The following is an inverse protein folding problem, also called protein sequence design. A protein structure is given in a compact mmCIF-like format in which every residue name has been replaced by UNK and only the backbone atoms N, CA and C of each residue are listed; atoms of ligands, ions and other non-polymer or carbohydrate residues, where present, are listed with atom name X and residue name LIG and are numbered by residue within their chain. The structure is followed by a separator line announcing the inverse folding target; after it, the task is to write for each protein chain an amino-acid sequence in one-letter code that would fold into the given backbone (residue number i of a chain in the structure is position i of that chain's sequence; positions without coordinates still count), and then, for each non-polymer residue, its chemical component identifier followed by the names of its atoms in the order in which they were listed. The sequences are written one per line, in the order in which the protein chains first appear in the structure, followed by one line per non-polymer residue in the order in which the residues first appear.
data_IF_407548449752
#
_entry.id   IF_407548449752
#
_cell.length_a   1.000
_cell.length_b   1.000
_cell.length_c   1.000
_cell.angle_alpha   90.00
_cell.angle_beta   90.00
_cell.angle_gamma   90.00
#
_symmetry.space_group_name_H-M   'P 1'
#
loop_
_entity.id
_entity.type
_entity.pdbx_description
1 polymer ?
#
# COMPACT_ATOMS: atom_id res chain seq x y z
N UNK A 1 4.09 1.06 -13.77
CA UNK A 1 2.88 -0.53 -13.60
C UNK A 1 2.06 -0.30 -12.69
N UNK A 2 0.75 -1.30 -12.42
CA UNK A 2 0.02 -0.89 -11.86
C UNK A 2 -0.08 -2.91 -11.36
N UNK A 3 -0.79 -2.69 -10.10
CA UNK A 3 -1.21 -3.81 -9.09
C UNK A 3 -2.54 -4.24 -8.86
N UNK A 4 -3.25 -5.28 -9.21
CA UNK A 4 -4.69 -5.38 -8.80
C UNK A 4 -4.39 -5.52 -6.91
N UNK A 5 -5.53 -5.58 -6.59
CA UNK A 5 -5.99 -5.67 -5.34
C UNK A 5 -5.34 -7.07 -4.41
N UNK A 6 -5.59 -8.11 -5.47
CA UNK A 6 -4.32 -9.44 -5.05
C UNK A 6 -3.24 -9.35 -5.15
N UNK A 7 -2.69 -8.80 -5.98
CA UNK A 7 -1.09 -8.73 -5.88
C UNK A 7 -0.62 -7.99 -5.00
N UNK A 8 -1.30 -6.81 -4.49
CA UNK A 8 -1.16 -5.92 -3.08
C UNK A 8 -1.38 -6.84 -1.90
N UNK A 9 -2.08 -7.35 -1.81
CA UNK A 9 -1.87 -8.34 -0.69
C UNK A 9 -1.47 -9.02 -0.54
N UNK A 10 -0.88 -10.07 -2.29
CA UNK A 10 0.44 -11.01 -1.77
C UNK A 10 1.70 -10.47 -1.58
N UNK A 11 2.07 -9.56 -2.00
CA UNK A 11 2.79 -8.57 -1.39
C UNK A 11 3.28 -8.25 -0.27
N UNK A 12 2.02 -7.98 0.44
CA UNK A 12 2.10 -7.87 2.01
C UNK A 12 2.00 -8.91 2.89
N UNK A 13 1.39 -10.04 2.06
CA UNK A 13 1.28 -11.44 2.83
C UNK A 13 0.06 -11.52 3.27
N UNK A 14 -1.37 -10.82 3.21
CA UNK A 14 -2.33 -10.61 3.87
C UNK A 14 -3.51 -10.37 2.81
N UNK A 15 -4.93 -10.75 2.90
CA UNK A 15 -5.91 -11.06 2.02
C UNK A 15 -5.94 -9.47 1.30
N UNK A 16 -6.98 -9.53 -0.23
CA UNK A 16 -7.04 -8.48 -0.61
C UNK A 16 -8.58 -7.25 0.51
N UNK A 17 -8.97 -7.97 0.91
CA UNK A 17 -9.65 -7.35 2.04
C UNK A 17 -9.62 -6.67 3.04
N UNK A 18 -8.17 -6.85 3.90
CA UNK A 18 -7.34 -5.84 5.00
C UNK A 18 -6.35 -4.89 4.15
N UNK A 19 -6.36 -5.41 2.40
CA UNK A 19 -5.73 -4.23 1.83
C UNK A 19 -6.86 -2.72 1.76
N UNK A 20 -8.14 -2.96 1.74
CA UNK A 20 -9.30 -2.82 1.44
C UNK A 20 -9.66 -1.86 2.61
N UNK A 21 -9.68 -2.66 4.14
CA UNK A 21 -9.62 -1.66 4.92
C UNK A 21 -8.76 -0.93 5.38
N UNK A 22 -7.25 -1.25 4.97
CA UNK A 22 -6.64 -0.03 5.66
C UNK A 22 -6.36 1.31 4.42
N UNK A 23 -7.11 1.31 3.68
CA UNK A 23 -7.59 2.40 2.54
C UNK A 23 -8.29 2.84 2.72
N UNK A 24 -9.38 2.15 3.86
CA UNK A 24 -10.99 2.96 4.54
C UNK A 24 -9.89 3.50 5.90
N UNK A 25 -9.49 2.96 6.41
CA UNK A 25 -8.48 3.06 7.34
C UNK A 25 -7.72 4.89 7.43
N UNK A 26 -7.01 5.16 5.90
CA UNK A 26 -6.13 5.91 5.99
C UNK A 26 -4.87 5.66 5.78
N UNK A 27 -4.78 4.30 6.57
CA UNK A 27 -3.05 3.52 6.96
C UNK A 27 -2.78 3.05 5.56
N UNK A 28 -3.01 3.36 4.33
CA UNK A 28 -2.47 2.54 2.77
C UNK A 28 -2.87 3.26 1.92
N UNK A 29 -1.88 3.67 0.64
CA UNK A 29 -2.16 4.43 -0.35
C UNK A 29 -3.65 4.52 -1.05
N UNK A 30 -4.21 5.05 -1.38
CA UNK A 30 -5.65 5.19 -2.32
C UNK A 30 -4.94 4.74 -3.58
N UNK A 31 -6.41 3.55 -3.88
CA UNK A 31 -5.79 3.35 -5.29
C UNK A 31 -6.26 3.98 -6.65
N UNK A 32 -5.81 4.61 -7.91
CA UNK A 32 -5.91 4.53 -8.97
C UNK A 32 -7.35 4.05 -9.64
N UNK A 33 -8.18 5.19 -9.88
CA UNK A 33 -9.12 4.31 -11.60
C UNK A 33 -8.44 4.76 -12.62
N UNK A 34 -8.11 3.19 -13.40
CA UNK A 34 -7.99 3.38 -14.82
C UNK A 34 -9.27 3.64 -15.67
N UNK A 35 -10.19 2.69 -15.16
CA UNK A 35 -11.38 2.61 -16.62
C UNK A 35 -12.82 2.17 -15.65
N UNK A 36 -13.63 2.11 -15.97
CA UNK A 36 -15.06 1.80 -15.88
C UNK A 36 -14.70 0.20 -14.87
N UNK A 37 -14.83 0.14 -13.55
CA UNK A 37 -14.60 -1.29 -13.15
C UNK A 37 -12.98 -1.45 -12.75
N UNK A 38 -11.76 -0.99 -13.24
CA UNK A 38 -10.77 -0.89 -12.55
C UNK A 38 -10.47 0.03 -11.92
N UNK A 39 -10.36 -0.18 -10.84
CA UNK A 39 -9.06 0.22 -9.55
C UNK A 39 -7.79 -0.21 -9.23
N UNK A 40 -6.92 0.16 -9.06
CA UNK A 40 -5.16 -0.52 -9.14
C UNK A 40 -4.31 0.36 -8.42
N UNK A 41 -3.28 0.01 -7.92
CA UNK A 41 -2.41 0.78 -6.94
C UNK A 41 -1.25 0.85 -8.21
N UNK A 42 -0.50 2.31 -8.30
CA UNK A 42 0.40 2.18 -9.00
C UNK A 42 1.72 1.65 -8.03
N UNK A 43 3.07 0.57 -8.66
CA UNK A 43 4.03 0.19 -7.42
C UNK A 43 4.27 0.98 -7.17
N UNK A 44 4.88 2.59 -8.10
CA UNK A 44 5.73 3.68 -7.28
C UNK A 44 4.99 3.92 -6.20
N UNK A 45 3.34 3.85 -6.27
CA UNK A 45 3.01 4.25 -4.76
C UNK A 45 2.99 3.20 -3.36
N UNK A 46 3.32 2.29 -3.71
CA UNK A 46 3.54 1.14 -3.11
C UNK A 46 4.83 1.25 -2.62
N UNK A 47 5.75 1.52 -3.53
CA UNK A 47 7.64 1.11 -3.04
C UNK A 47 7.63 2.69 -2.26
N UNK A 48 6.78 3.82 -2.52
CA UNK A 48 7.42 5.05 -1.82
C UNK A 48 6.48 4.73 -0.45
N UNK A 49 5.27 4.42 -0.38
CA UNK A 49 4.84 3.97 1.18
C UNK A 49 5.29 2.94 2.06
N UNK A 50 6.09 1.71 1.43
CA UNK A 50 7.32 1.34 1.85
C UNK A 50 8.59 2.24 2.56
N UNK A 51 9.19 2.76 1.78
CA UNK A 51 10.14 3.54 2.26
C UNK A 51 10.11 4.49 3.19
N UNK A 52 8.52 4.93 3.56
CA UNK A 52 8.26 5.78 4.33
C UNK A 52 7.87 5.03 6.31
N UNK A 53 7.77 4.38 5.71
CA UNK A 53 7.50 2.65 6.74
C UNK A 53 8.90 2.60 7.03
N UNK A 54 9.81 2.34 6.51
CA UNK A 54 11.20 1.78 6.47
C UNK A 54 11.92 3.17 7.26
N UNK A 55 11.65 4.22 6.77
CA UNK A 55 12.15 5.73 7.70
C UNK A 55 11.53 5.92 8.78
N UNK A 56 10.61 5.91 8.82
CA UNK A 56 9.64 5.68 10.63
C UNK A 56 10.05 5.15 11.36
N UNK A 57 10.24 3.51 11.20
CA UNK A 57 10.77 2.59 12.11
C UNK A 57 12.35 2.73 12.12
N UNK A 58 12.95 3.49 11.22
CA UNK A 58 14.53 3.60 11.34
C UNK A 58 14.92 4.56 12.55
N UNK A 59 13.66 6.15 12.25
CA UNK A 59 13.90 7.22 13.05
C UNK A 59 13.47 6.92 14.65
N UNK A 60 12.56 5.99 14.68
CA UNK A 60 12.29 5.71 15.82
C UNK A 60 13.00 4.68 16.41
N UNK A 61 14.01 3.78 16.13
CA UNK A 61 15.42 2.89 16.68
C UNK A 61 16.74 3.88 17.19
N UNK A 62 16.38 4.99 16.26
CA UNK A 62 18.01 5.65 16.43
C UNK A 62 17.66 6.70 17.22
N UNK A 63 16.56 7.28 17.74
CA UNK A 63 15.87 7.98 19.03
C UNK A 63 15.90 7.29 20.49
N UNK A 64 16.24 6.08 20.76
CA UNK A 64 16.52 5.66 21.92
C UNK A 64 18.05 5.53 22.11
#
# INVERSE_FOLDING_TARGET
MFWTDVQVGNHYGVSRHTIWRWVREGKFPPPKKLSSGSTRWHVSDINRFDDQILQSDMHMIATK
#
